data_IF_180787728775
#
_entry.id   IF_180787728775
#
_cell.length_a   1.000
_cell.length_b   1.000
_cell.length_c   1.000
_cell.angle_alpha   90.00
_cell.angle_beta   90.00
_cell.angle_gamma   90.00
#
_symmetry.space_group_name_H-M   'P 1'
#
loop_
_entity.id
_entity.type
_entity.pdbx_description
1 polymer ?
2 polymer ?
3 water ?
#
# COMPACT_ATOMS: atom_id res chain seq x y z
N UNK A 2 -17.57 11.19 4.74
CA UNK A 2 -17.05 9.91 5.29
C UNK A 2 -15.70 9.55 4.67
N UNK A 3 -15.63 8.38 4.04
CA UNK A 3 -14.40 7.90 3.40
C UNK A 3 -14.28 8.38 1.96
N UNK A 4 -13.25 9.17 1.69
CA UNK A 4 -13.00 9.70 0.36
C UNK A 4 -11.75 9.07 -0.25
N UNK A 5 -11.87 8.54 -1.47
CA UNK A 5 -10.72 7.94 -2.12
C UNK A 5 -9.95 9.06 -2.81
N UNK A 6 -8.67 9.18 -2.50
CA UNK A 6 -7.87 10.24 -3.11
C UNK A 6 -6.88 9.70 -4.14
N UNK A 7 -6.92 8.39 -4.35
CA UNK A 7 -6.03 7.77 -5.31
C UNK A 7 -6.43 6.33 -5.57
N UNK A 8 -6.30 5.91 -6.83
CA UNK A 8 -6.63 4.54 -7.22
C UNK A 8 -5.47 4.04 -8.09
N UNK A 9 -4.82 2.97 -7.66
CA UNK A 9 -3.70 2.41 -8.41
C UNK A 9 -3.79 0.89 -8.44
N UNK A 10 -3.18 0.29 -9.45
CA UNK A 10 -3.18 -1.16 -9.58
C UNK A 10 -1.84 -1.70 -9.11
N UNK A 11 -1.88 -2.62 -8.16
CA UNK A 11 -0.65 -3.19 -7.62
C UNK A 11 -0.92 -4.54 -6.97
N UNK A 12 0.11 -5.37 -6.91
CA UNK A 12 0.01 -6.66 -6.27
C UNK A 12 0.48 -6.39 -4.85
N UNK A 13 -0.40 -6.58 -3.88
CA UNK A 13 -0.04 -6.33 -2.48
C UNK A 13 0.69 -7.54 -1.91
N UNK A 14 1.81 -7.28 -1.26
CA UNK A 14 2.62 -8.35 -0.68
C UNK A 14 2.96 -8.04 0.78
N UNK A 15 3.34 -9.09 1.50
CA UNK A 15 3.77 -8.95 2.89
C UNK A 15 5.05 -9.75 2.98
N UNK A 16 5.99 -9.29 3.80
CA UNK A 16 7.27 -9.99 3.91
C UNK A 16 7.25 -11.12 4.93
N UNK A 17 7.71 -12.28 4.49
CA UNK A 17 7.80 -13.47 5.34
C UNK A 17 9.21 -13.43 5.92
N UNK A 18 9.31 -12.91 7.14
CA UNK A 18 10.57 -12.76 7.85
C UNK A 18 11.42 -14.04 7.91
N UNK A 19 10.80 -15.16 8.27
CA UNK A 19 11.51 -16.43 8.38
C UNK A 19 12.10 -16.95 7.07
N UNK A 20 11.26 -17.06 6.04
CA UNK A 20 11.71 -17.56 4.75
C UNK A 20 12.37 -16.50 3.87
N UNK A 21 12.45 -15.28 4.39
CA UNK A 21 13.06 -14.16 3.67
C UNK A 21 12.50 -14.05 2.26
N UNK A 22 11.17 -14.11 2.17
CA UNK A 22 10.47 -14.03 0.89
C UNK A 22 9.23 -13.16 1.04
N UNK A 23 8.79 -12.56 -0.06
CA UNK A 23 7.58 -11.77 -0.04
C UNK A 23 6.47 -12.75 -0.41
N UNK A 24 5.29 -12.57 0.18
CA UNK A 24 4.18 -13.46 -0.11
C UNK A 24 2.94 -12.62 -0.40
N UNK A 25 2.02 -13.14 -1.24
CA UNK A 25 0.80 -12.40 -1.58
C UNK A 25 -0.04 -12.07 -0.36
N UNK A 26 -0.43 -10.80 -0.22
CA UNK A 26 -1.25 -10.39 0.91
C UNK A 26 -2.60 -11.10 0.83
N UNK A 27 -3.07 -11.60 1.97
CA UNK A 27 -4.34 -12.29 2.00
C UNK A 27 -4.23 -13.66 1.34
N UNK A 28 -3.00 -14.04 0.98
CA UNK A 28 -2.76 -15.32 0.34
C UNK A 28 -3.42 -15.46 -1.01
N UNK A 29 -3.84 -14.33 -1.58
CA UNK A 29 -4.51 -14.30 -2.87
C UNK A 29 -3.62 -13.65 -3.93
N UNK A 30 -2.97 -14.47 -4.74
CA UNK A 30 -2.08 -13.97 -5.79
C UNK A 30 -2.83 -13.18 -6.86
N UNK A 31 -2.19 -12.13 -7.36
CA UNK A 31 -2.82 -11.31 -8.39
C UNK A 31 -2.88 -9.85 -8.00
N UNK A 32 -3.23 -9.00 -8.96
CA UNK A 32 -3.30 -7.57 -8.70
C UNK A 32 -4.57 -7.13 -7.99
N UNK A 33 -4.45 -6.02 -7.28
CA UNK A 33 -5.55 -5.41 -6.55
C UNK A 33 -5.67 -3.96 -6.97
N UNK A 34 -6.85 -3.39 -6.74
CA UNK A 34 -7.11 -1.99 -7.00
C UNK A 34 -6.85 -1.43 -5.61
N UNK A 35 -5.81 -0.61 -5.49
CA UNK A 35 -5.45 -0.05 -4.20
C UNK A 35 -5.77 1.44 -4.08
N UNK A 36 -6.52 1.77 -3.04
CA UNK A 36 -6.91 3.15 -2.79
C UNK A 36 -6.28 3.66 -1.51
N UNK A 37 -6.14 4.98 -1.43
CA UNK A 37 -5.70 5.60 -0.19
C UNK A 37 -6.99 6.34 0.16
N UNK A 38 -7.57 6.03 1.31
CA UNK A 38 -8.81 6.69 1.73
C UNK A 38 -8.57 7.73 2.80
N UNK A 39 -9.25 8.86 2.67
CA UNK A 39 -9.12 9.93 3.65
C UNK A 39 -10.44 10.03 4.39
N UNK A 40 -10.41 9.79 5.70
CA UNK A 40 -11.63 9.89 6.49
C UNK A 40 -11.74 11.35 6.87
N UNK A 41 -12.48 12.11 6.07
CA UNK A 41 -12.67 13.54 6.28
C UNK A 41 -12.94 13.94 7.73
N UNK A 42 -13.94 13.32 8.34
CA UNK A 42 -14.29 13.66 9.71
C UNK A 42 -13.19 13.47 10.74
N UNK A 43 -12.46 12.37 10.63
CA UNK A 43 -11.39 12.04 11.58
C UNK A 43 -10.03 12.55 11.10
N UNK A 44 -9.96 12.90 9.82
CA UNK A 44 -8.73 13.40 9.20
C UNK A 44 -7.61 12.36 9.33
N UNK A 45 -7.96 11.11 9.06
CA UNK A 45 -7.01 10.00 9.12
C UNK A 45 -6.99 9.34 7.74
N UNK A 46 -5.96 8.55 7.46
CA UNK A 46 -5.83 7.88 6.17
C UNK A 46 -5.54 6.40 6.33
N UNK A 47 -5.91 5.63 5.31
CA UNK A 47 -5.62 4.20 5.32
C UNK A 47 -5.51 3.71 3.89
N UNK A 48 -4.75 2.63 3.71
CA UNK A 48 -4.58 2.02 2.41
C UNK A 48 -5.50 0.81 2.36
N UNK A 49 -6.32 0.72 1.31
CA UNK A 49 -7.23 -0.40 1.17
C UNK A 49 -7.10 -0.98 -0.22
N UNK A 50 -6.95 -2.30 -0.29
CA UNK A 50 -6.81 -2.95 -1.57
C UNK A 50 -7.72 -4.15 -1.70
N UNK A 51 -8.31 -4.29 -2.88
CA UNK A 51 -9.20 -5.40 -3.18
C UNK A 51 -8.74 -6.01 -4.48
N UNK A 52 -8.75 -7.34 -4.53
CA UNK A 52 -8.35 -8.06 -5.73
C UNK A 52 -9.19 -7.57 -6.91
N UNK A 53 -8.54 -7.34 -8.04
CA UNK A 53 -9.24 -6.86 -9.22
C UNK A 53 -10.25 -7.88 -9.73
N UNK A 54 -9.90 -9.16 -9.64
CA UNK A 54 -10.80 -10.21 -10.12
C UNK A 54 -11.99 -10.57 -9.24
N UNK A 55 -11.74 -10.94 -7.98
CA UNK A 55 -12.84 -11.32 -7.10
C UNK A 55 -13.16 -10.32 -5.98
N UNK A 56 -12.53 -9.15 -6.03
CA UNK A 56 -12.77 -8.09 -5.06
C UNK A 56 -12.49 -8.36 -3.58
N UNK A 57 -11.80 -9.45 -3.29
CA UNK A 57 -11.46 -9.78 -1.91
C UNK A 57 -10.54 -8.70 -1.33
N UNK A 58 -10.82 -8.26 -0.10
CA UNK A 58 -9.97 -7.26 0.54
C UNK A 58 -8.67 -7.96 0.95
N UNK A 59 -7.53 -7.40 0.56
CA UNK A 59 -6.25 -8.00 0.91
C UNK A 59 -5.44 -7.14 1.88
N UNK A 60 -5.74 -5.84 1.91
CA UNK A 60 -5.05 -4.94 2.82
C UNK A 60 -5.99 -3.83 3.29
N UNK A 61 -5.86 -3.48 4.56
CA UNK A 61 -6.68 -2.45 5.18
C UNK A 61 -5.87 -1.95 6.36
N UNK A 62 -4.88 -1.10 6.08
CA UNK A 62 -4.01 -0.59 7.13
C UNK A 62 -3.96 0.92 7.23
N UNK A 63 -3.90 1.40 8.47
CA UNK A 63 -3.83 2.83 8.72
C UNK A 63 -2.49 3.39 8.27
N UNK A 64 -2.47 4.69 8.01
CA UNK A 64 -1.25 5.38 7.62
C UNK A 64 -1.02 6.35 8.77
N UNK A 65 -0.10 6.02 9.68
CA UNK A 65 0.19 6.87 10.83
C UNK A 65 1.09 8.05 10.49
N UNK A 66 1.02 9.09 11.33
CA UNK A 66 1.85 10.26 11.15
C UNK A 66 3.29 9.78 11.28
N UNK A 67 4.19 10.33 10.46
CA UNK A 67 5.59 9.94 10.53
C UNK A 67 5.95 8.69 9.74
N UNK A 68 4.96 8.05 9.14
CA UNK A 68 5.21 6.84 8.36
C UNK A 68 6.33 7.05 7.34
N UNK A 69 7.26 6.10 7.30
CA UNK A 69 8.37 6.16 6.36
C UNK A 69 8.02 5.27 5.17
N UNK A 70 7.74 5.92 4.04
CA UNK A 70 7.37 5.23 2.80
C UNK A 70 8.61 5.07 1.93
N UNK A 71 9.00 3.83 1.67
CA UNK A 71 10.19 3.55 0.88
C UNK A 71 9.90 3.12 -0.56
N UNK A 72 10.47 3.85 -1.52
CA UNK A 72 10.28 3.53 -2.92
C UNK A 72 11.48 2.73 -3.41
N UNK A 73 11.55 1.48 -2.95
CA UNK A 73 12.64 0.56 -3.29
C UNK A 73 13.03 0.62 -4.76
N UNK A 74 12.03 0.52 -5.63
CA UNK A 74 12.28 0.58 -7.07
C UNK A 74 11.19 1.42 -7.70
N UNK A 75 11.24 1.56 -9.02
CA UNK A 75 10.24 2.34 -9.73
C UNK A 75 8.87 1.68 -9.69
N UNK A 76 8.84 0.37 -9.43
CA UNK A 76 7.58 -0.35 -9.38
C UNK A 76 7.30 -1.08 -8.06
N UNK A 77 8.21 -0.99 -7.10
CA UNK A 77 7.98 -1.64 -5.81
C UNK A 77 8.21 -0.68 -4.65
N UNK A 78 7.15 -0.43 -3.88
CA UNK A 78 7.23 0.45 -2.73
C UNK A 78 6.87 -0.35 -1.49
N UNK A 79 7.37 0.07 -0.33
CA UNK A 79 7.07 -0.65 0.89
C UNK A 79 7.05 0.27 2.10
N UNK A 80 6.44 -0.23 3.17
CA UNK A 80 6.36 0.50 4.43
C UNK A 80 6.10 -0.55 5.50
N UNK A 81 6.18 -0.16 6.76
CA UNK A 81 5.96 -1.14 7.80
C UNK A 81 5.28 -0.61 9.04
N UNK A 82 4.87 -1.54 9.89
CA UNK A 82 4.28 -1.20 11.17
C UNK A 82 4.98 -2.14 12.14
N UNK A 83 4.56 -2.12 13.40
CA UNK A 83 5.20 -2.95 14.41
C UNK A 83 5.11 -4.45 14.15
N UNK A 84 4.12 -4.87 13.36
CA UNK A 84 3.91 -6.29 13.10
C UNK A 84 4.45 -6.85 11.79
N UNK A 85 4.39 -6.08 10.71
CA UNK A 85 4.87 -6.59 9.44
C UNK A 85 5.29 -5.52 8.45
N UNK A 86 5.89 -5.96 7.35
CA UNK A 86 6.33 -5.05 6.30
C UNK A 86 5.41 -5.28 5.12
N UNK A 87 4.81 -4.20 4.61
CA UNK A 87 3.91 -4.29 3.48
C UNK A 87 4.64 -3.85 2.23
N UNK A 88 4.28 -4.44 1.10
CA UNK A 88 4.91 -4.08 -0.16
C UNK A 88 3.87 -4.02 -1.26
N UNK A 89 4.09 -3.11 -2.21
CA UNK A 89 3.19 -2.97 -3.34
C UNK A 89 4.01 -3.10 -4.62
N UNK A 90 3.68 -4.11 -5.42
CA UNK A 90 4.36 -4.32 -6.69
C UNK A 90 3.40 -3.78 -7.74
N UNK A 91 3.60 -2.53 -8.14
CA UNK A 91 2.70 -1.88 -9.09
C UNK A 91 2.68 -2.46 -10.50
N UNK A 92 1.49 -2.41 -11.10
CA UNK A 92 1.30 -2.92 -12.45
C UNK A 92 2.08 -2.14 -13.49
N UNK A 93 2.46 -0.91 -13.14
CA UNK A 93 3.22 -0.06 -14.05
C UNK A 93 3.91 1.06 -13.28
N UNK A 94 4.88 1.71 -13.93
CA UNK A 94 5.59 2.81 -13.29
C UNK A 94 4.63 3.96 -13.04
N UNK A 95 3.66 4.13 -13.93
CA UNK A 95 2.67 5.20 -13.79
C UNK A 95 1.82 4.98 -12.55
N UNK A 96 1.44 3.73 -12.29
CA UNK A 96 0.64 3.42 -11.12
C UNK A 96 1.45 3.75 -9.87
N UNK A 97 2.73 3.38 -9.88
CA UNK A 97 3.60 3.63 -8.73
C UNK A 97 3.78 5.11 -8.44
N UNK A 98 4.04 5.89 -9.48
CA UNK A 98 4.25 7.31 -9.29
C UNK A 98 3.04 8.04 -8.74
N UNK A 99 1.86 7.71 -9.24
CA UNK A 99 0.65 8.37 -8.77
C UNK A 99 0.34 7.98 -7.33
N UNK A 100 0.55 6.71 -6.99
CA UNK A 100 0.29 6.27 -5.63
C UNK A 100 1.26 6.95 -4.67
N UNK A 101 2.53 7.03 -5.07
CA UNK A 101 3.54 7.67 -4.25
C UNK A 101 3.13 9.12 -4.00
N UNK A 102 2.67 9.81 -5.05
CA UNK A 102 2.24 11.20 -4.93
C UNK A 102 1.11 11.37 -3.93
N UNK A 103 0.13 10.47 -3.99
CA UNK A 103 -1.00 10.52 -3.08
C UNK A 103 -0.53 10.25 -1.65
N UNK A 104 0.39 9.30 -1.49
CA UNK A 104 0.91 9.00 -0.16
C UNK A 104 1.59 10.23 0.43
N UNK A 105 2.38 10.92 -0.39
CA UNK A 105 3.07 12.11 0.10
C UNK A 105 2.06 13.19 0.47
N UNK A 106 0.93 13.21 -0.23
CA UNK A 106 -0.12 14.19 0.05
C UNK A 106 -0.75 13.87 1.40
N UNK A 107 -0.99 12.58 1.64
CA UNK A 107 -1.57 12.14 2.90
C UNK A 107 -0.60 12.46 4.04
N UNK A 108 0.68 12.19 3.82
CA UNK A 108 1.68 12.46 4.85
C UNK A 108 1.82 13.94 5.15
N UNK A 109 1.61 14.78 4.14
CA UNK A 109 1.69 16.22 4.31
C UNK A 109 0.58 16.68 5.25
N UNK A 110 -0.56 16.01 5.17
CA UNK A 110 -1.69 16.34 6.04
C UNK A 110 -1.43 15.83 7.45
N UNK A 111 -0.87 14.63 7.55
CA UNK A 111 -0.57 14.02 8.85
C UNK A 111 0.62 14.64 9.57
N UNK A 112 1.68 14.93 8.83
CA UNK A 112 2.89 15.51 9.40
C UNK A 112 2.78 17.01 9.56
C UNK B 1 14.42 -1.33 7.01
N UNK B 2 14.62 -1.76 5.76
CA UNK B 2 13.61 -2.52 5.03
C UNK B 2 14.22 -3.73 4.34
N UNK B 3 13.40 -4.75 4.08
CA UNK B 3 13.92 -5.94 3.41
C UNK B 3 14.04 -5.65 1.92
N UNK B 4 14.84 -6.46 1.20
CA UNK B 4 15.00 -6.23 -0.24
C UNK B 4 13.70 -6.50 -1.00
N UNK B 5 13.49 -5.82 -2.13
CA UNK B 5 12.28 -6.02 -2.92
C UNK B 5 12.27 -7.40 -3.57
N UNK B 6 11.12 -7.83 -4.12
CA UNK B 6 10.97 -9.13 -4.77
C UNK B 6 12.00 -9.38 -5.87
#
# INVERSE_FOLDING_TARGET
MSEQSICQARAAVMVYDDANKKWVPAGGSTGFSRVHIYHHTGNNTFRVVGRKIQDHQVVINCAIPKGLKYNQATQTFHQWRDARQVYGLNFGSKEDANVFASAMMHALEVLN
XFPPPPT
#
